data_IF_981810954490
#
_entry.id   IF_981810954490
#
_cell.length_a   1.000
_cell.length_b   1.000
_cell.length_c   1.000
_cell.angle_alpha   90.00
_cell.angle_beta   90.00
_cell.angle_gamma   90.00
#
_symmetry.space_group_name_H-M   'P 1'
#
loop_
_entity.id
_entity.type
_entity.pdbx_description
1 polymer ?
#
# COMPACT_ATOMS: atom_id res chain seq x y z
N UNK A 1 33.77 31.23 -20.24
CA UNK A 1 33.11 30.24 -21.77
C UNK A 1 32.90 28.94 -20.86
N UNK A 2 31.86 28.71 -20.18
CA UNK A 2 31.66 27.77 -18.95
C UNK A 2 30.56 27.58 -18.77
N UNK A 3 29.52 28.25 -18.79
CA UNK A 3 28.06 27.88 -18.28
C UNK A 3 26.88 27.04 -19.02
N UNK A 4 27.45 27.26 -20.22
CA UNK A 4 26.20 26.87 -21.74
C UNK A 4 26.46 25.04 -21.72
N UNK A 5 27.57 24.24 -21.36
CA UNK A 5 27.82 23.05 -21.59
C UNK A 5 27.08 22.27 -20.44
N UNK A 6 26.76 23.30 -19.11
CA UNK A 6 25.94 22.54 -17.62
C UNK A 6 24.34 22.73 -18.19
N UNK A 7 24.39 24.15 -18.68
CA UNK A 7 22.50 23.73 -18.76
C UNK A 7 22.01 23.06 -20.08
N UNK A 8 22.90 22.55 -21.37
CA UNK A 8 22.66 21.93 -22.29
C UNK A 8 22.43 20.18 -21.89
N UNK A 9 23.45 19.58 -20.58
CA UNK A 9 23.29 18.67 -20.06
C UNK A 9 22.06 18.39 -19.26
N UNK A 10 21.60 19.25 -18.46
CA UNK A 10 20.78 19.50 -17.86
C UNK A 10 19.29 19.43 -18.39
N UNK A 11 19.30 20.11 -19.60
CA UNK A 11 17.94 20.24 -21.08
C UNK A 11 18.01 18.74 -20.95
N UNK A 12 18.81 17.89 -21.66
CA UNK A 12 18.88 17.24 -22.10
C UNK A 12 18.22 15.94 -20.78
N UNK A 13 18.64 15.61 -19.62
CA UNK A 13 18.37 15.10 -18.47
C UNK A 13 16.79 15.54 -18.21
N UNK A 14 16.31 16.81 -18.61
CA UNK A 14 14.84 16.91 -17.80
C UNK A 14 13.93 16.61 -18.77
N UNK A 15 14.97 16.73 -20.39
CA UNK A 15 13.52 16.03 -21.50
C UNK A 15 13.33 14.48 -21.48
N UNK A 16 14.69 13.60 -20.81
CA UNK A 16 14.54 12.12 -20.81
C UNK A 16 13.53 11.96 -19.40
N UNK A 17 13.84 12.79 -18.44
CA UNK A 17 12.68 12.75 -17.40
C UNK A 17 11.26 13.07 -17.49
N UNK A 18 10.96 13.38 -18.63
CA UNK A 18 9.81 14.20 -19.51
C UNK A 18 8.97 12.77 -19.99
N UNK A 19 9.77 12.32 -20.70
CA UNK A 19 9.28 10.98 -21.63
C UNK A 19 9.40 9.73 -20.65
N UNK A 20 10.04 9.69 -19.54
CA UNK A 20 9.85 8.49 -18.42
C UNK A 20 8.57 9.05 -17.87
N UNK A 21 8.12 10.41 -17.52
CA UNK A 21 6.68 10.35 -16.67
C UNK A 21 5.97 10.30 -17.68
N UNK A 22 5.97 10.29 -18.48
CA UNK A 22 5.21 10.33 -20.04
C UNK A 22 4.61 8.99 -20.06
N UNK A 23 5.33 7.99 -20.16
CA UNK A 23 5.14 6.44 -20.42
C UNK A 23 4.61 6.23 -19.16
N UNK A 24 4.99 6.42 -17.86
CA UNK A 24 4.58 6.24 -16.56
C UNK A 24 3.20 6.64 -16.55
N UNK A 25 2.51 7.69 -17.25
CA UNK A 25 1.00 8.10 -17.07
C UNK A 25 0.49 7.60 -18.52
N UNK A 26 1.04 6.78 -19.49
CA UNK A 26 0.43 6.43 -19.77
C UNK A 26 -0.07 4.92 -19.74
N UNK A 27 0.78 4.32 -18.80
CA UNK A 27 0.42 3.16 -18.02
C UNK A 27 -0.31 2.75 -17.10
N UNK A 28 -0.42 4.26 -16.03
CA UNK A 28 -1.27 4.64 -14.85
C UNK A 28 -2.87 4.49 -15.64
N UNK A 29 -3.03 5.12 -17.00
CA UNK A 29 -4.53 5.57 -17.73
C UNK A 29 -4.34 7.28 -18.03
N UNK A 30 -5.01 7.29 -19.02
CA UNK A 30 -5.43 8.95 -18.67
C UNK A 30 -6.36 9.40 -17.62
N UNK A 31 -5.61 10.87 -16.59
CA UNK A 31 -6.22 11.38 -15.56
C UNK A 31 -6.39 10.22 -14.36
N UNK A 32 -5.60 8.95 -13.97
CA UNK A 32 -5.32 8.76 -12.97
C UNK A 32 -4.02 9.29 -12.36
N UNK A 33 -4.43 9.76 -11.00
CA UNK A 33 -3.28 10.42 -10.15
C UNK A 33 -2.88 9.27 -9.52
N UNK A 34 -1.61 8.82 -9.80
CA UNK A 34 -0.75 7.81 -9.09
C UNK A 34 -1.01 7.73 -7.47
N UNK A 35 -0.09 9.16 -6.70
CA UNK A 35 -0.42 9.23 -5.67
C UNK A 35 -1.72 9.67 -5.00
N UNK A 36 -2.90 9.38 -5.72
CA UNK A 36 -3.84 9.55 -4.87
C UNK A 36 -4.79 8.04 -5.10
N UNK A 37 -4.05 7.10 -5.92
CA UNK A 37 -4.25 5.54 -5.66
C UNK A 37 -3.57 4.87 -4.67
N UNK A 38 -1.83 5.10 -4.57
CA UNK A 38 -1.45 4.89 -3.93
C UNK A 38 -2.08 5.14 -1.88
N UNK A 39 -2.64 6.65 -2.04
CA UNK A 39 -2.87 7.42 -0.47
C UNK A 39 -3.81 6.38 -0.44
N UNK A 40 -4.95 6.20 -1.18
CA UNK A 40 -5.89 5.09 -1.11
C UNK A 40 -5.68 4.00 -0.65
N UNK A 41 -5.19 2.93 -1.63
CA UNK A 41 -4.22 1.95 -0.96
C UNK A 41 -3.96 1.85 0.17
N UNK A 42 -2.88 2.68 0.91
CA UNK A 42 -2.59 2.57 1.88
C UNK A 42 -3.39 3.16 3.36
N UNK A 43 -4.57 4.03 2.90
CA UNK A 43 -5.45 4.18 3.97
C UNK A 43 -6.14 2.78 3.99
N UNK A 44 -6.59 2.03 3.16
CA UNK A 44 -7.43 0.78 3.03
C UNK A 44 -6.30 -0.43 3.98
N UNK A 45 -5.30 -0.35 3.44
CA UNK A 45 -4.13 -1.29 4.69
C UNK A 45 -4.38 -1.09 5.69
N UNK A 46 -4.47 0.16 6.26
CA UNK A 46 -4.08 0.81 7.75
C UNK A 46 -5.77 0.15 8.55
N UNK A 47 -6.96 0.80 7.38
CA UNK A 47 -8.05 0.50 7.95
C UNK A 47 -8.25 -1.38 8.78
N UNK A 48 -7.75 -2.20 7.27
CA UNK A 48 -7.71 -3.36 7.55
C UNK A 48 -6.59 -4.15 8.81
N UNK A 49 -5.72 -3.82 9.11
CA UNK A 49 -4.87 -3.87 9.80
C UNK A 49 -5.63 -3.51 10.94
N UNK A 50 -5.92 -2.46 11.17
CA UNK A 50 -6.91 -1.88 12.54
C UNK A 50 -7.83 -2.59 12.88
N UNK A 51 -8.93 -3.21 12.07
CA UNK A 51 -10.01 -3.81 12.11
C UNK A 51 -9.44 -5.46 12.45
N UNK A 52 -8.42 -5.86 11.67
CA UNK A 52 -7.54 -7.38 11.95
C UNK A 52 -7.21 -7.32 13.65
N UNK A 53 -6.33 -6.02 14.00
CA UNK A 53 -5.74 -6.01 15.51
C UNK A 53 -6.55 -5.73 16.22
N UNK A 54 -8.29 -5.11 16.26
CA UNK A 54 -9.14 -5.29 17.06
C UNK A 54 -9.71 -6.70 17.22
N UNK A 55 -9.91 -6.98 15.85
CA UNK A 55 -10.62 -8.69 16.15
C UNK A 55 -9.74 -9.66 16.23
N UNK A 56 -8.11 -9.84 16.42
CA UNK A 56 -7.11 -10.21 17.59
C UNK A 56 -7.76 -10.28 19.17
N UNK A 57 -7.60 -8.75 19.30
CA UNK A 57 -7.42 -8.88 20.82
C UNK A 57 -8.94 -9.20 21.50
N UNK A 58 -9.89 -9.20 20.48
CA UNK A 58 -11.20 -9.71 20.80
C UNK A 58 -10.95 -11.68 20.88
N UNK A 59 -10.15 -11.87 20.19
CA UNK A 59 -10.44 -13.28 19.91
C UNK A 59 -9.62 -14.16 21.11
N UNK A 60 -8.35 -13.28 21.43
CA UNK A 60 -7.64 -13.41 22.89
C UNK A 60 -8.47 -13.18 24.26
N UNK A 61 -9.58 -12.39 23.91
CA UNK A 61 -10.35 -12.13 25.15
C UNK A 61 -11.48 -13.46 25.37
N UNK A 62 -11.38 -13.80 24.35
CA UNK A 62 -12.53 -15.09 23.89
C UNK A 62 -12.01 -16.39 24.72
N UNK A 63 -10.92 -16.55 24.33
CA UNK A 63 -10.21 -17.58 24.18
C UNK A 63 -9.90 -18.03 25.88
N UNK A 64 -9.39 -16.84 26.55
CA UNK A 64 -9.40 -16.46 28.29
C UNK A 64 -10.70 -17.03 28.34
N UNK A 65 -11.78 -16.59 28.38
CA UNK A 65 -13.15 -16.77 28.94
C UNK A 65 -13.54 -18.55 28.44
N UNK A 66 -13.45 -18.54 27.39
CA UNK A 66 -13.74 -20.28 27.00
C UNK A 66 -12.80 -21.32 27.64
N UNK A 67 -11.32 -20.74 28.67
CA UNK A 67 -10.29 -21.52 29.19
C UNK A 67 -9.65 -22.78 27.45
N UNK A 68 -10.11 -22.01 26.12
CA UNK A 68 -9.46 -22.37 24.90
C UNK A 68 -8.73 -21.81 24.75
N UNK A 69 -7.64 -22.48 23.65
CA UNK A 69 -6.37 -21.68 22.18
C UNK A 69 -6.95 -20.82 21.49
N UNK A 70 -6.16 -19.62 21.31
CA UNK A 70 -6.74 -19.19 20.09
C UNK A 70 -6.89 -19.49 18.72
N UNK A 71 -6.06 -20.62 18.28
CA UNK A 71 -6.02 -22.00 17.45
C UNK A 71 -7.97 -22.81 17.79
N UNK A 72 -8.23 -22.79 18.66
CA UNK A 72 -9.50 -23.47 19.21
C UNK A 72 -10.28 -22.55 18.48
N UNK A 73 -10.73 -21.35 19.38
CA UNK A 73 -11.13 -20.48 18.79
C UNK A 73 -11.33 -19.88 17.21
N UNK A 74 -10.23 -20.04 16.72
CA UNK A 74 -10.58 -19.92 15.12
C UNK A 74 -11.24 -21.11 14.29
N UNK A 75 -10.78 -22.26 15.17
CA UNK A 75 -11.37 -23.11 14.56
C UNK A 75 -13.27 -23.42 14.52
N UNK A 76 -13.34 -23.53 16.14
CA UNK A 76 -14.98 -22.78 16.60
C UNK A 76 -15.40 -22.00 15.57
N UNK A 77 -15.08 -20.52 15.15
CA UNK A 77 -15.45 -20.29 14.62
C UNK A 77 -15.07 -19.68 12.81
N UNK A 78 -14.68 -21.05 12.34
CA UNK A 78 -14.15 -21.26 11.12
C UNK A 78 -13.71 -19.86 10.71
N UNK A 79 -13.04 -19.29 11.37
CA UNK A 79 -11.69 -18.13 11.04
C UNK A 79 -10.48 -18.60 10.50
N UNK A 80 -10.51 -20.11 10.00
CA UNK A 80 -8.89 -20.42 9.29
C UNK A 80 -8.74 -19.01 8.22
N UNK A 81 -7.63 -19.27 8.19
CA UNK A 81 -6.70 -18.68 7.32
C UNK A 81 -7.22 -19.34 6.18
N UNK A 82 -7.60 -18.39 4.87
CA UNK A 82 -8.11 -18.54 3.60
C UNK A 82 -6.94 -17.88 3.04
N UNK A 83 -6.24 -17.13 3.32
CA UNK A 83 -4.85 -16.47 2.86
C UNK A 83 -3.64 -16.67 3.65
#
# INVERSE_FOLDING_TARGET
MYASTSATKTQAHIATLQEEIQALQETLGANENAEAIVKTHIKLLHRYNEAKDATQILIGRLASLHNKTIRQIHEDYDLKDSD
#
